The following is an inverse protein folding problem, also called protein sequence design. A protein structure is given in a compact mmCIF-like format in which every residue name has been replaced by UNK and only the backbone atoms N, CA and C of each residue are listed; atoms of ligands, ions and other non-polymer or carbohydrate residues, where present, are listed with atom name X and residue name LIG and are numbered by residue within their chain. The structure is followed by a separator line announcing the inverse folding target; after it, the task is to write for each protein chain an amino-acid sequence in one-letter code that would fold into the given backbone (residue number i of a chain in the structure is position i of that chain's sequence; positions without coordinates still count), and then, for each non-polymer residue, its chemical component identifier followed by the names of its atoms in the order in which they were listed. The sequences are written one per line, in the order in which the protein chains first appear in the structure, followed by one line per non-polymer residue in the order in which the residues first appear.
data_IF_884906916184
#
_entry.id   IF_884906916184
#
_cell.length_a   1.000
_cell.length_b   1.000
_cell.length_c   1.000
_cell.angle_alpha   90.00
_cell.angle_beta   90.00
_cell.angle_gamma   90.00
#
_symmetry.space_group_name_H-M   'P 1'
#
loop_
_entity.id
_entity.type
_entity.pdbx_description
1 polymer ?
#
# COMPACT_ATOMS: atom_id res chain seq x y z
N UNK A 1 -11.34 9.98 -13.12
CA UNK A 1 -11.69 9.24 -12.18
C UNK A 1 -11.44 10.07 -10.66
N UNK A 2 -10.59 10.35 -10.10
CA UNK A 2 -10.79 11.28 -8.92
C UNK A 2 -12.06 12.03 -8.73
N UNK A 3 -12.53 12.97 -10.01
CA UNK A 3 -13.40 13.52 -9.62
C UNK A 3 -15.01 12.95 -9.55
N UNK A 4 -15.01 11.87 -9.85
CA UNK A 4 -16.08 11.08 -10.03
C UNK A 4 -15.92 10.32 -8.12
N UNK A 5 -14.27 10.01 -7.88
CA UNK A 5 -14.60 9.59 -6.65
C UNK A 5 -14.69 10.59 -5.53
N UNK A 6 -14.39 11.55 -5.45
CA UNK A 6 -14.85 12.67 -4.71
C UNK A 6 -16.64 13.02 -4.25
N UNK A 7 -16.96 12.54 -5.90
CA UNK A 7 -18.31 12.67 -5.76
C UNK A 7 -19.28 12.04 -5.01
N UNK A 8 -18.82 10.47 -4.86
CA UNK A 8 -19.34 9.57 -4.46
C UNK A 8 -19.11 9.70 -2.61
N UNK A 9 -17.84 10.90 -2.04
CA UNK A 9 -17.78 10.64 -0.66
C UNK A 9 -16.95 10.19 0.04
N UNK A 10 -15.87 9.65 -0.67
CA UNK A 10 -14.71 8.16 0.09
C UNK A 10 -13.95 9.46 0.72
N UNK A 11 -13.40 8.49 1.35
CA UNK A 11 -12.21 9.18 2.39
C UNK A 11 -11.22 9.60 1.87
N UNK A 12 -10.64 8.71 1.10
CA UNK A 12 -9.19 8.99 0.00
C UNK A 12 -9.65 8.51 -0.95
N UNK A 13 -8.45 8.28 -2.22
CA UNK A 13 -8.27 7.92 -3.34
C UNK A 13 -6.59 7.03 -3.82
N UNK A 14 -7.06 5.89 -3.74
CA UNK A 14 -4.84 5.39 -4.00
C UNK A 14 -5.02 5.77 -5.84
N UNK A 15 -3.50 6.23 -5.87
CA UNK A 15 -3.39 6.25 -7.29
C UNK A 15 -2.08 5.79 -7.39
N UNK A 16 -1.98 4.43 -8.21
CA UNK A 16 -1.00 4.16 -8.65
C UNK A 16 -0.04 4.48 -9.58
N UNK A 17 1.35 4.64 -10.13
CA UNK A 17 2.09 5.25 -10.96
C UNK A 17 1.62 5.03 -11.81
N UNK A 18 2.08 5.44 -13.53
CA UNK A 18 1.53 5.37 -14.39
C UNK A 18 2.34 4.02 -15.02
N UNK A 19 1.77 3.37 -15.15
CA UNK A 19 2.31 1.92 -15.87
C UNK A 19 2.28 1.84 -17.39
N UNK A 20 3.12 0.70 -17.72
CA UNK A 20 3.19 0.63 -19.41
C UNK A 20 4.40 2.36 -20.14
N UNK A 21 3.86 3.16 -19.70
CA UNK A 21 4.63 4.26 -20.06
C UNK A 21 5.69 4.44 -19.88
N UNK A 22 5.92 3.73 -18.54
CA UNK A 22 7.65 4.66 -17.96
C UNK A 22 7.41 6.05 -17.92
N UNK A 23 7.44 6.76 -17.19
CA UNK A 23 7.61 8.34 -16.99
C UNK A 23 8.70 8.44 -16.34
N UNK A 24 9.45 9.39 -16.57
CA UNK A 24 10.25 9.99 -15.82
C UNK A 24 10.18 9.98 -14.19
N UNK A 25 11.00 10.55 -13.45
CA UNK A 25 10.93 11.34 -11.72
C UNK A 25 10.00 12.91 -11.89
N UNK A 26 10.52 13.26 -12.85
CA UNK A 26 9.59 14.30 -12.78
C UNK A 26 7.84 14.28 -13.95
N UNK A 27 8.22 13.23 -14.34
CA UNK A 27 7.01 13.41 -15.13
C UNK A 27 5.84 12.50 -14.13
N UNK A 28 6.49 11.91 -12.36
CA UNK A 28 6.20 11.39 -12.19
C UNK A 28 4.92 12.57 -11.07
N UNK A 29 6.03 13.30 -10.76
CA UNK A 29 5.96 14.47 -9.81
C UNK A 29 5.12 15.60 -10.56
N UNK A 30 4.93 15.66 -11.89
CA UNK A 30 3.68 16.48 -12.48
C UNK A 30 2.47 15.62 -12.47
N UNK A 31 2.23 14.03 -12.70
CA UNK A 31 1.26 13.11 -13.35
C UNK A 31 0.52 13.91 -11.63
N UNK A 32 0.95 13.33 -10.58
CA UNK A 32 0.07 13.50 -9.57
C UNK A 32 0.23 15.08 -9.03
N UNK A 33 0.71 16.05 -8.82
CA UNK A 33 0.55 17.23 -8.81
C UNK A 33 -0.70 17.53 -9.64
N UNK A 34 -0.90 17.08 -10.73
CA UNK A 34 -1.90 17.74 -11.73
C UNK A 34 -3.64 17.23 -11.37
N UNK A 35 -3.24 15.92 -10.51
CA UNK A 35 -4.27 15.52 -9.94
C UNK A 35 -4.98 15.77 -8.32
N UNK A 36 -3.81 16.18 -7.77
CA UNK A 36 -3.65 16.52 -6.41
C UNK A 36 -4.43 18.42 -6.41
N UNK A 37 -3.99 18.88 -7.00
CA UNK A 37 -4.47 20.11 -7.50
C UNK A 37 -5.97 20.17 -8.42
N UNK A 38 -6.24 19.03 -9.67
CA UNK A 38 -7.34 19.37 -10.01
C UNK A 38 -8.64 18.85 -8.84
N UNK A 39 -8.36 17.87 -8.11
CA UNK A 39 -9.26 17.16 -7.30
C UNK A 39 -8.90 17.24 -5.79
N UNK A 40 -9.60 18.12 -4.45
CA UNK A 40 -9.67 18.62 -3.29
C UNK A 40 -10.04 17.41 -2.55
N UNK A 41 -9.13 16.24 -2.28
CA UNK A 41 -9.74 14.91 -1.79
C UNK A 41 -8.50 14.04 -1.47
N UNK A 42 -8.62 13.60 -0.35
CA UNK A 42 -6.69 13.04 0.18
C UNK A 42 -6.23 12.07 -0.66
N UNK A 43 -5.16 11.96 -0.89
CA UNK A 43 -4.48 11.24 -2.03
C UNK A 43 -3.35 10.29 -1.37
N UNK A 44 -3.25 9.26 -1.51
CA UNK A 44 -2.38 8.04 -1.08
C UNK A 44 -1.63 7.35 -2.46
N UNK A 45 -0.76 8.04 -2.90
CA UNK A 45 0.54 7.14 -4.08
C UNK A 45 0.65 5.95 -3.88
N UNK A 46 0.69 5.24 -4.86
CA UNK A 46 1.12 3.62 -4.90
C UNK A 46 2.25 3.30 -5.40
N UNK A 47 3.39 2.88 -4.84
CA UNK A 47 4.60 2.09 -5.94
C UNK A 47 4.62 0.68 -6.02
N UNK A 48 4.53 0.19 -7.54
CA UNK A 48 4.30 -1.27 -7.35
C UNK A 48 5.40 -1.60 -9.24
N UNK A 49 6.57 -1.11 -8.82
CA UNK A 49 7.57 -1.51 -10.14
C UNK A 49 7.38 -2.68 -11.20
N UNK A 50 7.05 -3.47 -10.32
CA UNK A 50 6.78 -4.91 -10.61
C UNK A 50 5.51 -5.40 -11.42
N UNK A 51 5.05 -4.38 -11.37
CA UNK A 51 3.43 -4.33 -11.94
C UNK A 51 3.11 -3.12 -13.43
N UNK A 52 4.04 -2.37 -12.76
CA UNK A 52 4.27 -0.70 -13.40
C UNK A 52 5.32 -0.52 -14.94
N UNK A 53 6.51 -0.94 -14.49
CA UNK A 53 7.89 -0.90 -14.86
C UNK A 53 8.38 0.22 -14.74
N UNK A 54 8.01 1.41 -13.71
CA UNK A 54 8.79 2.37 -13.23
C UNK A 54 8.61 2.31 -11.64
N UNK A 55 9.43 2.94 -10.96
CA UNK A 55 9.99 2.80 -9.56
C UNK A 55 9.82 4.60 -8.98
N UNK A 56 8.58 4.75 -8.48
CA UNK A 56 8.78 6.39 -7.45
C UNK A 56 9.48 6.14 -6.45
N UNK A 57 10.70 6.75 -6.74
CA UNK A 57 11.98 7.21 -5.73
C UNK A 57 11.58 7.93 -4.79
N UNK A 58 11.68 7.67 -3.20
CA UNK A 58 11.86 8.43 -1.59
C UNK A 58 11.98 9.68 -2.29
N UNK A 59 12.95 10.06 -3.01
CA UNK A 59 12.88 11.79 -3.34
C UNK A 59 11.80 12.05 -3.89
N UNK A 60 11.30 11.42 -4.98
CA UNK A 60 10.00 12.31 -5.52
C UNK A 60 8.46 11.96 -4.36
N UNK A 61 8.79 10.86 -4.39
CA UNK A 61 7.94 11.01 -2.62
C UNK A 61 8.08 11.93 -1.45
N UNK A 62 9.04 12.53 -1.01
CA UNK A 62 9.61 14.04 -0.61
C UNK A 62 8.93 15.05 -1.02
N UNK A 63 9.37 15.21 -2.44
CA UNK A 63 8.65 16.24 -3.02
C UNK A 63 7.02 16.47 -3.45
N UNK A 64 6.35 15.11 -3.18
CA UNK A 64 5.04 15.29 -3.39
C UNK A 64 4.39 15.23 -2.06
N UNK A 65 4.75 14.95 -0.64
CA UNK A 65 4.53 15.00 0.76
C UNK A 65 4.06 16.19 0.71
N UNK A 66 4.94 17.12 0.10
CA UNK A 66 4.73 18.73 0.40
C UNK A 66 3.44 19.30 -0.05
N UNK A 67 2.56 18.99 -0.85
CA UNK A 67 1.31 18.79 -1.34
C UNK A 67 0.12 18.48 -0.36
N UNK A 68 -0.62 19.11 0.20
CA UNK A 68 -1.52 19.11 1.18
C UNK A 68 -2.06 18.24 1.37
N UNK A 69 -3.16 18.06 0.18
CA UNK A 69 -3.72 16.69 -0.19
C UNK A 69 -3.32 15.45 -0.42
N UNK A 70 -1.63 14.91 -0.74
CA UNK A 70 -0.60 13.87 -0.42
C UNK A 70 -0.76 13.64 0.73
N UNK A 71 -1.14 12.40 1.12
CA UNK A 71 -1.66 12.07 2.77
C UNK A 71 -0.46 10.89 3.14
N UNK A 72 0.28 10.51 2.46
CA UNK A 72 0.63 9.13 2.32
C UNK A 72 0.93 8.38 0.76
N UNK A 73 1.81 7.03 1.09
CA UNK A 73 2.05 6.31 0.26
C UNK A 73 1.97 4.71 0.35
N UNK A 74 1.56 3.95 -0.50
CA UNK A 74 1.28 2.29 -0.45
C UNK A 74 2.80 1.77 -1.34
N UNK A 75 3.67 1.17 -0.08
CA UNK A 75 5.20 0.94 -1.15
C UNK A 75 5.19 -0.66 -0.88
N UNK A 76 5.06 -1.37 -2.18
CA UNK A 76 4.89 -2.76 -2.79
C UNK A 76 6.23 -3.20 -3.21
N UNK A 77 6.86 -2.47 -2.57
CA UNK A 77 8.66 -2.68 -3.22
C UNK A 77 9.22 -4.54 -2.76
N UNK A 78 8.92 -4.50 -1.41
CA UNK A 78 9.22 -5.14 -0.61
C UNK A 78 10.09 -4.83 0.04
N UNK A 79 10.56 -3.84 -0.33
CA UNK A 79 11.95 -2.94 0.74
C UNK A 79 11.72 -2.05 1.72
N UNK A 80 11.86 -2.81 2.68
CA UNK A 80 11.89 -2.22 4.16
C UNK A 80 12.54 -0.90 4.36
N UNK A 81 13.86 -1.05 3.88
CA UNK A 81 14.81 0.34 4.02
C UNK A 81 14.11 1.58 3.67
N UNK A 82 12.91 1.62 2.74
CA UNK A 82 12.38 2.55 2.40
C UNK A 82 11.60 3.45 2.94
N UNK A 83 11.10 2.86 4.24
CA UNK A 83 10.42 3.64 5.47
C UNK A 83 11.45 4.25 6.33
N UNK A 84 12.22 4.03 6.06
CA UNK A 84 13.09 5.32 6.98
C UNK A 84 13.66 6.75 6.07
N UNK A 85 14.32 5.67 4.36
CA UNK A 85 14.05 7.30 3.65
C UNK A 85 13.11 7.80 3.45
N UNK A 86 12.05 7.44 3.36
CA UNK A 86 10.55 8.71 2.67
C UNK A 86 10.90 9.25 4.02
N UNK A 87 10.66 8.56 5.53
CA UNK A 87 10.40 9.12 6.37
C UNK A 87 11.63 10.68 6.75
N UNK A 88 12.42 10.69 6.61
CA UNK A 88 13.79 11.38 6.45
C UNK A 88 13.34 12.22 5.16
N UNK A 89 12.40 12.79 4.60
CA UNK A 89 12.31 13.26 3.31
C UNK A 89 10.96 14.21 3.41
N UNK A 90 9.80 13.55 4.61
CA UNK A 90 9.01 13.93 4.92
C UNK A 90 8.18 14.41 5.99
N UNK A 91 7.32 14.77 6.16
CA UNK A 91 6.48 15.28 7.57
C UNK A 91 6.32 14.06 8.23
N UNK A 92 6.00 13.89 9.80
CA UNK A 92 5.69 12.95 10.48
C UNK A 92 4.26 12.88 10.27
N UNK A 93 3.59 13.58 9.53
CA UNK A 93 2.15 13.07 9.61
C UNK A 93 1.61 11.96 7.77
N UNK A 94 3.18 11.81 7.19
CA UNK A 94 2.80 10.95 5.87
C UNK A 94 2.68 9.78 5.90
N UNK A 95 1.61 9.31 5.90
CA UNK A 95 1.65 7.78 6.20
C UNK A 95 2.21 6.31 5.60
N UNK A 96 2.58 5.82 5.57
CA UNK A 96 3.46 4.91 5.12
C UNK A 96 2.86 3.57 5.40
N UNK A 97 2.18 3.08 3.91
CA UNK A 97 1.38 1.25 4.32
C UNK A 97 2.65 0.27 3.40
N UNK A 98 2.64 -0.71 3.86
CA UNK A 98 2.98 -1.72 2.57
C UNK A 98 2.32 -2.08 1.85
N UNK A 99 2.36 -2.64 0.66
CA UNK A 99 1.66 -3.55 -0.38
C UNK A 99 2.07 -4.27 -0.54
N UNK A 100 3.01 -5.12 0.41
CA UNK A 100 3.58 -6.83 0.56
C UNK A 100 3.26 -7.15 1.47
N UNK A 101 2.71 -8.39 1.35
CA UNK A 101 2.08 -8.87 2.86
C UNK A 101 2.74 -9.52 3.87
N UNK A 102 3.75 -10.25 3.31
CA UNK A 102 5.00 -10.90 3.66
C UNK A 102 5.59 -10.08 4.57
N UNK A 103 5.70 -8.65 4.62
CA UNK A 103 6.91 -7.93 5.43
C UNK A 103 6.02 -7.24 6.02
N UNK A 104 5.09 -7.19 6.35
CA UNK A 104 3.66 -6.62 6.80
C UNK A 104 4.78 -5.91 8.56
N UNK A 105 5.18 -6.58 9.24
CA UNK A 105 5.54 -6.81 10.38
C UNK A 105 6.79 -6.16 10.37
N UNK A 106 8.04 -6.02 9.61
CA UNK A 106 9.18 -5.66 10.12
C UNK A 106 9.02 -4.06 9.06
N UNK A 107 7.77 -3.73 8.19
CA UNK A 107 7.47 -2.29 7.68
C UNK A 107 7.06 -1.51 8.80
N UNK A 108 5.74 -1.98 9.45
CA UNK A 108 5.47 -1.52 10.98
C UNK A 108 6.78 -1.49 11.81
N UNK A 109 7.42 -2.07 12.52
CA UNK A 109 8.41 -2.03 13.25
C UNK A 109 9.27 -1.00 12.95
N UNK A 110 9.84 -0.49 11.75
CA UNK A 110 10.52 0.85 10.57
C UNK A 110 9.90 1.78 10.65
N UNK A 111 8.96 1.85 11.08
CA UNK A 111 8.03 3.16 11.35
C UNK A 111 6.95 3.41 10.47
N UNK A 112 6.55 2.18 9.90
CA UNK A 112 5.15 2.31 8.70
C UNK A 112 4.13 2.22 9.90
N UNK A 113 3.07 2.70 8.95
CA UNK A 113 1.71 2.82 9.83
C UNK A 113 0.70 1.73 9.64
N UNK A 114 0.70 0.64 8.54
CA UNK A 114 0.05 -0.51 8.23
C UNK A 114 0.22 -1.23 7.02
N UNK A 115 -0.78 -1.86 6.14
CA UNK A 115 -0.90 -3.04 5.45
C UNK A 115 -2.28 -2.07 4.74
N UNK A 116 -2.09 -2.24 3.12
CA UNK A 116 -3.16 -2.16 2.20
C UNK A 116 -2.95 -3.71 1.76
N UNK A 117 -3.29 -4.47 1.86
CA UNK A 117 -3.29 -6.43 2.09
C UNK A 117 -4.52 -6.93 1.31
N UNK A 118 -3.87 -8.20 0.48
CA UNK A 118 -4.57 -9.20 -0.24
C UNK A 118 -5.24 -9.92 0.71
N UNK A 119 -4.07 -10.58 1.71
CA UNK A 119 -4.39 -11.42 2.68
C UNK A 119 -5.92 -11.08 3.68
N UNK A 120 -5.98 -10.03 3.95
CA UNK A 120 -7.16 -9.52 4.31
C UNK A 120 -8.03 -10.06 4.35
N UNK A 121 -8.46 -10.15 2.73
CA UNK A 121 -9.80 -10.70 2.40
C UNK A 121 -10.19 -11.46 3.27
N UNK A 122 -9.23 -12.47 2.97
CA UNK A 122 -9.82 -14.36 3.29
C UNK A 122 -9.21 -14.30 5.17
N UNK A 123 -8.47 -13.45 5.77
CA UNK A 123 -8.07 -13.72 7.08
C UNK A 123 -7.91 -11.84 7.62
N UNK A 124 -9.18 -11.40 7.97
CA UNK A 124 -9.36 -9.91 8.41
C UNK A 124 -8.62 -9.78 9.87
N UNK A 125 -9.50 -10.81 10.59
CA UNK A 125 -9.05 -10.92 12.05
C UNK A 125 -7.43 -11.23 12.56
N UNK A 126 -6.81 -11.97 11.70
CA UNK A 126 -5.38 -12.35 12.33
C UNK A 126 -4.42 -10.98 11.63
N UNK A 127 -4.90 -10.44 10.52
CA UNK A 127 -4.45 -9.06 10.12
C UNK A 127 -4.55 -8.12 10.39
N UNK A 128 -5.32 -8.06 11.19
CA UNK A 128 -5.98 -6.80 12.08
C UNK A 128 -4.91 -6.97 13.76
N UNK A 129 -5.08 -8.22 13.87
CA UNK A 129 -4.39 -8.28 15.26
C UNK A 129 -3.03 -8.25 15.07
N UNK A 130 -2.12 -8.94 14.07
CA UNK A 130 -0.50 -8.50 13.68
C UNK A 130 -0.46 -6.99 13.31
N UNK A 131 -1.25 -6.21 12.78
CA UNK A 131 -0.72 -5.22 12.55
C UNK A 131 -0.73 -4.60 13.53
N UNK A 132 -2.16 -4.77 14.77
CA UNK A 132 -2.18 -4.15 16.14
C UNK A 132 -1.49 -4.33 17.12
N UNK A 133 -0.27 -5.46 17.12
CA UNK A 133 0.43 -5.97 18.04
C UNK A 133 2.10 -4.92 17.04
N UNK A 134 2.06 -5.20 16.14
CA UNK A 134 3.20 -4.43 15.48
C UNK A 134 3.12 -2.59 15.67
N UNK A 135 2.26 -2.04 15.43
CA UNK A 135 1.96 -1.08 15.65
C UNK A 135 2.50 -0.65 17.51
N UNK A 136 1.76 -1.48 18.63
CA UNK A 136 2.44 -0.86 19.80
C UNK A 136 3.76 -1.82 20.20
N UNK A 137 4.29 -1.99 18.99
CA UNK A 137 6.10 -2.70 19.44
C UNK A 137 6.04 -3.78 20.00
N UNK A 138 4.79 -4.97 19.52
CA UNK A 138 4.91 -6.04 20.57
C UNK A 138 5.25 -7.29 19.11
N UNK A 139 6.89 -7.16 18.74
CA UNK A 139 7.32 -7.70 17.69
C UNK A 139 7.01 -9.38 17.57
N UNK A 140 7.27 -10.06 18.72
CA UNK A 140 6.94 -11.53 19.27
C UNK A 140 5.83 -11.78 18.71
N UNK A 141 4.25 -11.05 19.73
CA UNK A 141 3.36 -11.65 19.05
C UNK A 141 2.85 -11.36 17.83
N UNK A 142 3.34 -10.23 17.12
CA UNK A 142 3.10 -9.74 15.44
C UNK A 142 3.77 -10.72 14.76
N UNK A 143 5.37 -11.22 14.89
CA UNK A 143 5.72 -12.53 14.03
C UNK A 143 4.92 -13.67 14.25
N UNK A 144 4.23 -13.84 15.71
CA UNK A 144 3.70 -15.21 15.99
C UNK A 144 2.29 -15.57 15.10
N UNK A 145 1.08 -14.31 14.74
CA UNK A 145 0.47 -14.29 13.98
C UNK A 145 0.73 -13.77 12.56
N UNK A 146 1.94 -13.22 12.16
CA UNK A 146 2.63 -13.37 10.51
C UNK A 146 3.31 -14.76 10.65
N UNK A 147 3.23 -15.53 11.02
CA UNK A 147 3.86 -16.78 10.72
C UNK A 147 2.68 -17.78 10.57
N UNK A 148 1.81 -17.83 11.06
CA UNK A 148 0.29 -18.14 11.30
C UNK A 148 -0.31 -17.90 9.62
N UNK A 149 0.12 -17.10 8.76
CA UNK A 149 -0.29 -15.96 7.82
C UNK A 149 0.64 -16.78 6.61
N UNK A 150 2.17 -16.70 6.82
CA UNK A 150 2.74 -16.78 6.16
C UNK A 150 2.46 -17.64 4.60
N UNK A 151 1.85 -19.02 4.96
CA UNK A 151 0.89 -19.41 3.39
C UNK A 151 0.36 -19.07 2.91
N UNK A 152 -0.57 -18.36 3.15
CA UNK A 152 -1.61 -17.30 2.99
C UNK A 152 -0.73 -16.23 2.00
N UNK A 153 0.24 -15.80 2.96
CA UNK A 153 0.68 -14.42 2.21
C UNK A 153 1.38 -14.97 0.74
N UNK A 154 1.78 -16.46 0.75
CA UNK A 154 2.99 -16.56 -0.42
C UNK A 154 1.52 -17.06 -1.60
N UNK A 155 0.93 -18.05 -0.94
CA UNK A 155 -0.11 -18.83 -1.65
C UNK A 155 -0.98 -17.90 -2.55
N UNK A 156 -1.53 -16.95 -2.20
CA UNK A 156 -2.76 -16.10 -2.80
C UNK A 156 -1.63 -15.43 -4.09
N UNK A 157 -0.60 -15.43 -3.98
CA UNK A 157 0.34 -14.78 -5.39
C UNK A 157 1.07 -16.24 -6.22
N UNK A 158 0.38 -17.14 -6.08
CA UNK A 158 1.11 -18.58 -6.68
C UNK A 158 0.65 -17.81 -8.37
N UNK A 159 -0.18 -17.69 -8.86
CA UNK A 159 -1.13 -16.63 -9.70
C UNK A 159 -0.88 -15.34 -9.44
N UNK A 160 -1.19 -14.60 -10.55
CA UNK A 160 -1.34 -13.07 -10.74
C UNK A 160 -2.50 -12.67 -9.74
N UNK A 161 -2.68 -12.00 -8.62
CA UNK A 161 -3.63 -11.16 -7.80
C UNK A 161 -4.45 -10.69 -8.88
N UNK A 162 -5.49 -10.54 -8.92
CA UNK A 162 -6.36 -11.25 -7.53
C UNK A 162 -6.95 -12.67 -7.92
N UNK A 163 -6.22 -13.39 -9.25
CA UNK A 163 -6.93 -14.61 -9.59
C UNK A 163 -7.23 -15.44 -8.20
N UNK A 164 -5.80 -15.62 -7.63
CA UNK A 164 -5.60 -16.76 -6.24
C UNK A 164 -6.55 -16.47 -5.47
N UNK A 165 -6.96 -15.26 -4.64
CA UNK A 165 -8.13 -14.50 -3.43
C UNK A 165 -9.01 -14.45 -3.69
N UNK A 166 -9.48 -14.17 -4.76
CA UNK A 166 -11.20 -14.52 -5.64
C UNK A 166 -11.46 -15.44 -5.57
N UNK A 167 -10.24 -16.86 -6.37
CA UNK A 167 -10.93 -18.33 -5.99
C UNK A 167 -10.98 -18.68 -4.42
N UNK A 168 -10.18 -18.43 -3.48
CA UNK A 168 -10.32 -18.69 -1.81
C UNK A 168 -11.64 -17.49 -1.24
N UNK A 169 -11.69 -16.93 -1.71
CA UNK A 169 -13.26 -16.42 -1.60
C UNK A 169 -14.23 -16.94 -1.75
N UNK A 170 -14.26 -17.56 -3.25
CA UNK A 170 -15.35 -18.20 -3.21
C UNK A 170 -15.66 -19.28 -2.57
N UNK A 171 -14.52 -19.81 -2.42
CA UNK A 171 -14.87 -21.23 -1.73
C UNK A 171 -15.35 -21.03 -0.20
N UNK A 172 -14.62 -19.85 0.60
CA UNK A 172 -15.79 -19.85 1.50
C UNK A 172 -16.81 -19.29 1.52
N UNK A 173 -17.56 -18.90 0.63
CA UNK A 173 -18.85 -18.62 0.16
C UNK A 173 -19.20 -17.36 0.21
N UNK A 174 -17.97 -16.59 0.24
CA UNK A 174 -18.24 -14.72 0.65
C UNK A 174 -18.32 -13.63 -0.77
N UNK A 175 -18.32 -14.71 -1.89
CA UNK A 175 -18.82 -14.16 -3.26
C UNK A 175 -18.89 -15.14 -4.40
N UNK A 176 -19.94 -14.93 -5.26
CA UNK A 176 -20.75 -15.88 -6.57
C UNK A 176 -19.40 -16.47 -7.12
N UNK A 177 -19.62 -17.23 -7.75
CA UNK A 177 -18.84 -17.87 -8.79
C UNK A 177 -17.71 -16.51 -9.46
N UNK A 178 -16.60 -16.63 -10.16
CA UNK A 178 -15.73 -15.74 -10.19
C UNK A 178 -14.74 -15.28 -11.20
#
# INVERSE_FOLDING_TARGET
LSHYAKQLGVAAVLLVTPYYNRPTQEGLYLHFKAIAEAVDIPQILYNVPSRTACDLLPETVGRLAKIGNIIGIKEATGDVRRVSLIKELCDDNFELYTGEDANTVDFILAGGRGVISVTANVAPALMSQMCESALKGDADNAREINDKLSLLHQRLFSESNPIPVKWALHEMGLIPEG
#
